data_IF_736636235203
#
_entry.id   IF_736636235203
#
_cell.length_a   1.000
_cell.length_b   1.000
_cell.length_c   1.000
_cell.angle_alpha   90.00
_cell.angle_beta   90.00
_cell.angle_gamma   90.00
#
_symmetry.space_group_name_H-M   'P 1'
#
loop_
_entity.id
_entity.type
_entity.pdbx_description
1 polymer ?
#
# COMPACT_ATOMS: atom_id res chain seq x y z
N UNK A 1 35.02 0.23 -30.89
CA UNK A 1 33.37 -0.38 -30.90
C UNK A 1 33.78 -1.56 -31.02
N UNK A 2 33.84 -2.11 -30.07
CA UNK A 2 33.47 -3.76 -29.80
C UNK A 2 33.73 -4.41 -28.20
N UNK A 3 34.15 -3.29 -27.33
CA UNK A 3 34.88 -3.84 -26.24
C UNK A 3 33.82 -4.24 -24.68
N UNK A 4 32.38 -3.26 -25.21
CA UNK A 4 31.29 -3.49 -24.77
C UNK A 4 30.16 -4.35 -24.41
N UNK A 5 30.23 -5.06 -25.57
CA UNK A 5 29.51 -6.76 -26.07
C UNK A 5 29.65 -7.85 -25.27
N UNK A 6 30.60 -7.62 -25.01
CA UNK A 6 31.40 -9.20 -24.77
C UNK A 6 30.70 -9.44 -23.08
N UNK A 7 30.69 -8.61 -22.37
CA UNK A 7 30.14 -9.14 -20.87
C UNK A 7 28.73 -9.21 -20.73
N UNK A 8 28.02 -9.70 -21.69
CA UNK A 8 26.77 -9.79 -21.61
C UNK A 8 26.19 -11.03 -21.43
N UNK A 9 27.16 -12.09 -22.25
CA UNK A 9 26.69 -13.63 -22.91
C UNK A 9 27.48 -14.47 -21.79
N UNK A 10 27.56 -14.67 -20.68
CA UNK A 10 27.61 -15.48 -19.35
C UNK A 10 27.48 -15.05 -18.41
N UNK A 11 25.29 -15.16 -18.15
CA UNK A 11 25.12 -15.44 -16.88
C UNK A 11 24.98 -16.62 -16.64
N UNK A 12 25.90 -17.28 -15.53
CA UNK A 12 25.42 -18.93 -14.89
C UNK A 12 24.86 -18.76 -14.27
N UNK A 13 24.10 -20.15 -14.04
CA UNK A 13 22.95 -20.38 -13.63
C UNK A 13 22.96 -19.54 -11.66
N UNK A 14 23.58 -19.50 -11.30
CA UNK A 14 24.16 -18.89 -10.03
C UNK A 14 23.60 -17.57 -10.22
N UNK A 15 23.84 -16.66 -10.80
CA UNK A 15 23.56 -15.04 -11.53
C UNK A 15 22.23 -14.78 -11.78
N UNK A 16 21.72 -15.93 -12.55
CA UNK A 16 20.33 -15.99 -12.91
C UNK A 16 19.44 -16.26 -11.25
N UNK A 17 19.65 -17.36 -10.77
CA UNK A 17 18.74 -17.48 -9.57
C UNK A 17 18.79 -16.15 -8.50
N UNK A 18 20.55 -16.12 -8.96
CA UNK A 18 20.86 -14.35 -8.07
C UNK A 18 19.94 -13.11 -8.53
N UNK A 19 19.58 -12.98 -9.37
CA UNK A 19 18.88 -11.54 -10.36
C UNK A 19 17.49 -11.53 -10.26
N UNK A 20 16.67 -12.86 -10.73
CA UNK A 20 15.62 -13.54 -10.54
C UNK A 20 15.42 -13.19 -8.41
N UNK A 21 15.70 -13.48 -7.81
CA UNK A 21 15.71 -13.61 -6.75
C UNK A 21 15.83 -11.84 -5.81
N UNK A 22 16.50 -10.78 -6.70
CA UNK A 22 16.34 -9.55 -6.39
C UNK A 22 15.44 -8.69 -7.08
N UNK A 23 14.97 -9.22 -8.17
CA UNK A 23 13.63 -8.89 -9.04
C UNK A 23 12.68 -8.85 -8.57
N UNK A 24 12.54 -10.53 -7.59
CA UNK A 24 11.53 -10.82 -6.84
C UNK A 24 11.66 -9.81 -5.23
N UNK A 25 12.38 -9.49 -4.79
CA UNK A 25 12.56 -8.89 -3.65
C UNK A 25 12.26 -7.66 -3.85
N UNK A 26 12.40 -6.90 -5.27
CA UNK A 26 11.88 -5.43 -5.20
C UNK A 26 10.27 -5.72 -5.49
N UNK A 27 9.91 -6.57 -6.38
CA UNK A 27 8.15 -7.02 -6.88
C UNK A 27 7.97 -6.68 -5.59
N UNK A 28 7.98 -7.81 -4.85
CA UNK A 28 7.95 -7.76 -3.58
C UNK A 28 7.88 -6.77 -2.65
N UNK A 29 8.70 -5.98 -2.71
CA UNK A 29 8.34 -4.47 -2.35
C UNK A 29 7.75 -3.87 -2.69
N UNK A 30 7.08 -3.62 -4.02
CA UNK A 30 6.57 -2.92 -4.44
C UNK A 30 4.85 -3.66 -4.13
N UNK A 31 4.48 -4.66 -4.53
CA UNK A 31 3.23 -5.09 -3.77
C UNK A 31 3.01 -4.47 -2.32
N UNK A 32 4.38 -5.16 -1.06
CA UNK A 32 3.69 -4.97 0.00
C UNK A 32 3.45 -2.99 0.47
N UNK A 33 3.63 -2.23 -0.84
CA UNK A 33 3.43 -1.00 -0.63
C UNK A 33 2.51 -0.77 -1.56
N UNK A 34 1.44 -1.27 -1.68
CA UNK A 34 0.47 -0.86 -2.65
C UNK A 34 0.45 -0.69 -4.00
N UNK A 35 1.31 -1.18 -4.98
CA UNK A 35 1.31 -0.94 -6.06
C UNK A 35 0.38 -1.96 -6.80
N UNK A 36 -0.08 -1.43 -7.93
CA UNK A 36 -0.85 -2.59 -9.02
C UNK A 36 -0.10 -3.71 -9.62
N UNK A 37 -0.70 -4.47 -9.74
CA UNK A 37 -0.16 -6.25 -10.29
C UNK A 37 0.47 -5.80 -11.45
N UNK A 38 -0.21 -5.27 -12.58
CA UNK A 38 0.64 -4.98 -14.09
C UNK A 38 1.93 -4.56 -13.79
N UNK A 39 2.46 -2.99 -12.66
CA UNK A 39 3.34 -2.67 -12.94
C UNK A 39 4.61 -3.32 -12.29
N UNK A 40 4.01 -4.68 -11.32
CA UNK A 40 5.22 -5.42 -10.37
C UNK A 40 5.24 -6.28 -11.72
N UNK A 41 4.77 -6.82 -12.08
CA UNK A 41 4.71 -8.34 -13.18
C UNK A 41 5.67 -7.36 -14.67
N UNK A 42 6.10 -6.00 -14.70
CA UNK A 42 6.39 -4.78 -15.92
C UNK A 42 8.03 -5.20 -15.23
N UNK A 43 7.98 -4.48 -14.46
CA UNK A 43 9.24 -4.19 -13.71
C UNK A 43 9.79 -5.59 -13.18
N UNK A 44 9.73 -6.72 -13.03
CA UNK A 44 10.42 -7.82 -13.10
C UNK A 44 10.70 -8.23 -14.13
N UNK A 45 9.77 -8.44 -15.53
CA UNK A 45 9.89 -8.68 -16.73
C UNK A 45 11.36 -7.88 -17.30
N UNK A 46 11.14 -6.19 -17.20
CA UNK A 46 12.25 -5.77 -17.56
C UNK A 46 13.51 -5.75 -17.45
N UNK A 47 13.80 -6.02 -15.91
CA UNK A 47 14.47 -5.70 -15.05
C UNK A 47 15.09 -7.69 -15.38
N UNK A 48 14.84 -8.67 -15.86
CA UNK A 48 15.20 -9.48 -15.92
C UNK A 48 15.41 -9.59 -17.88
N UNK A 49 15.25 -8.40 -18.18
CA UNK A 49 15.17 -8.90 -19.94
C UNK A 49 16.20 -7.98 -20.42
N UNK A 50 16.05 -6.85 -19.60
CA UNK A 50 17.72 -6.06 -19.62
C UNK A 50 18.91 -6.18 -18.89
N UNK A 51 19.17 -7.60 -18.18
CA UNK A 51 20.33 -8.51 -17.60
C UNK A 51 20.24 -9.31 -19.18
N UNK A 52 19.65 -9.84 -19.91
CA UNK A 52 19.92 -10.69 -20.79
C UNK A 52 19.13 -11.44 -20.98
N UNK A 53 18.23 -12.11 -20.10
CA UNK A 53 17.50 -13.11 -20.18
C UNK A 53 16.68 -13.29 -21.16
N UNK A 54 16.21 -14.63 -21.77
CA UNK A 54 15.92 -14.78 -22.93
C UNK A 54 14.33 -15.10 -23.21
N UNK A 55 13.80 -15.47 -21.63
CA UNK A 55 12.23 -15.65 -22.07
C UNK A 55 12.44 -15.79 -20.51
N UNK A 56 10.79 -14.80 -20.22
CA UNK A 56 10.55 -14.28 -18.94
C UNK A 56 9.33 -14.35 -18.51
N UNK A 57 8.44 -15.07 -17.38
CA UNK A 57 7.37 -15.46 -17.11
C UNK A 57 6.73 -14.70 -16.06
N UNK A 58 5.90 -14.10 -15.67
CA UNK A 58 5.76 -13.50 -14.38
C UNK A 58 4.50 -13.09 -13.94
N UNK A 59 3.92 -13.94 -13.21
CA UNK A 59 2.06 -14.19 -12.83
C UNK A 59 2.46 -13.08 -11.23
N UNK A 60 1.55 -12.15 -10.96
CA UNK A 60 1.24 -11.98 -9.36
C UNK A 60 -0.06 -11.67 -9.52
N UNK A 61 -0.41 -12.08 -7.94
CA UNK A 61 -1.71 -11.70 -7.51
C UNK A 61 -0.63 -11.18 -6.40
N UNK A 62 -2.43 -9.86 -5.14
CA UNK A 62 -2.00 -9.67 -3.74
C UNK A 62 -0.89 -10.27 -2.70
N UNK A 63 -1.22 -11.90 -2.59
CA UNK A 63 -0.06 -12.41 -2.07
C UNK A 63 0.76 -13.66 -2.46
N UNK A 64 1.04 -13.21 -3.34
CA UNK A 64 1.70 -14.17 -4.48
C UNK A 64 2.21 -13.97 -5.69
N UNK A 65 3.67 -14.11 -5.94
CA UNK A 65 4.36 -13.78 -7.00
C UNK A 65 5.04 -14.72 -7.37
N UNK A 66 4.97 -15.47 -8.43
CA UNK A 66 5.62 -16.41 -9.39
C UNK A 66 6.22 -15.65 -10.41
N UNK A 67 7.53 -16.57 -10.39
CA UNK A 67 8.43 -15.46 -11.90
C UNK A 67 9.41 -17.17 -11.97
N UNK A 68 9.21 -17.41 -13.36
CA UNK A 68 10.14 -18.06 -14.55
C UNK A 68 11.16 -17.63 -15.45
N UNK A 69 12.50 -17.86 -15.16
CA UNK A 69 13.73 -17.19 -16.09
C UNK A 69 13.91 -18.37 -16.94
N UNK A 70 14.13 -18.32 -18.66
CA UNK A 70 14.94 -18.90 -19.15
C UNK A 70 16.00 -18.53 -19.59
N UNK A 71 17.27 -19.01 -19.62
CA UNK A 71 18.59 -18.19 -20.24
C UNK A 71 18.66 -19.29 -21.83
N UNK A 72 19.24 -18.23 -22.64
CA UNK A 72 19.57 -18.36 -24.06
C UNK A 72 20.68 -20.00 -24.06
N UNK A 73 21.41 -20.37 -22.89
CA UNK A 73 22.14 -21.62 -23.04
C UNK A 73 20.85 -23.00 -22.32
N UNK A 74 19.40 -22.61 -22.39
CA UNK A 74 18.31 -23.52 -22.02
C UNK A 74 18.42 -23.76 -20.25
N UNK A 75 18.88 -22.87 -19.53
CA UNK A 75 18.99 -22.85 -17.88
C UNK A 75 17.63 -22.14 -17.36
N UNK A 76 17.17 -22.64 -16.52
CA UNK A 76 15.85 -22.32 -15.95
C UNK A 76 15.69 -22.15 -14.69
N UNK A 77 14.97 -20.93 -14.34
CA UNK A 77 15.22 -20.90 -13.03
C UNK A 77 13.45 -20.24 -12.65
N UNK A 78 12.97 -20.88 -11.20
CA UNK A 78 11.48 -21.08 -11.02
C UNK A 78 11.73 -20.38 -9.57
N UNK A 79 10.90 -18.82 -9.14
CA UNK A 79 10.94 -18.83 -8.02
C UNK A 79 9.30 -18.35 -7.81
N UNK A 80 9.29 -18.57 -6.45
CA UNK A 80 8.17 -18.28 -5.90
C UNK A 80 8.07 -17.19 -4.32
N UNK A 81 7.06 -15.99 -4.30
CA UNK A 81 7.48 -15.32 -3.29
C UNK A 81 5.93 -15.09 -3.08
N UNK A 82 5.81 -15.75 -1.53
CA UNK A 82 4.47 -15.08 -0.57
C UNK A 82 4.69 -13.58 -0.33
N UNK A 83 3.55 -12.72 -0.55
CA UNK A 83 3.62 -11.83 0.50
C UNK A 83 2.36 -11.80 1.55
N UNK A 84 2.82 -10.83 2.36
CA UNK A 84 2.51 -11.14 3.45
C UNK A 84 2.39 -9.49 4.08
N UNK A 85 1.01 -8.89 4.44
CA UNK A 85 0.77 -7.58 4.89
C UNK A 85 1.30 -6.55 4.01
N UNK A 86 0.13 -6.04 3.31
CA UNK A 86 0.34 -5.06 2.46
C UNK A 86 -0.24 -3.72 3.00
N UNK A 87 0.79 -2.55 3.10
CA UNK A 87 0.71 -0.95 3.38
C UNK A 87 0.93 -0.10 2.53
N UNK A 88 0.04 0.75 2.19
CA UNK A 88 0.21 1.90 1.81
C UNK A 88 1.36 2.65 1.47
N UNK A 89 2.55 3.01 0.89
CA UNK A 89 3.57 3.81 1.07
C UNK A 89 3.86 3.83 -0.65
N UNK A 90 3.31 4.84 -1.39
CA UNK A 90 3.30 5.72 -2.99
C UNK A 90 4.48 5.92 -2.89
N UNK A 91 5.04 6.62 -1.67
CA UNK A 91 7.13 7.18 -2.01
C UNK A 91 7.98 5.78 -1.81
N UNK A 92 7.20 4.52 -1.61
CA UNK A 92 8.57 3.10 -1.57
C UNK A 92 7.97 3.02 -2.89
N UNK A 93 6.87 3.15 -3.63
CA UNK A 93 6.75 1.91 -4.88
C UNK A 93 7.14 3.54 -5.72
N UNK A 94 6.94 4.48 -5.84
CA UNK A 94 7.81 5.39 -6.65
C UNK A 94 9.19 5.29 -7.06
N UNK A 95 9.47 5.31 -5.58
CA UNK A 95 11.20 4.92 -5.51
C UNK A 95 11.90 3.56 -5.59
N UNK A 96 11.24 2.44 -6.11
CA UNK A 96 11.05 1.60 -6.22
C UNK A 96 10.76 1.13 -8.01
N UNK A 97 9.75 1.84 -8.43
CA UNK A 97 9.85 2.06 -10.02
C UNK A 97 11.02 2.94 -11.11
N UNK A 98 11.53 3.99 -9.79
CA UNK A 98 12.80 4.81 -10.28
C UNK A 98 14.14 3.57 -10.50
N UNK A 99 14.11 2.62 -9.16
CA UNK A 99 15.27 1.77 -9.31
C UNK A 99 14.95 1.26 -10.32
N UNK A 100 13.78 0.16 -10.98
CA UNK A 100 13.40 -0.53 -12.08
C UNK A 100 13.96 0.22 -13.55
N UNK A 101 13.49 1.57 -13.29
CA UNK A 101 14.50 2.79 -14.39
C UNK A 101 15.77 2.94 -14.81
N UNK A 102 16.26 3.20 -13.35
CA UNK A 102 17.96 2.95 -13.61
C UNK A 102 18.65 1.76 -14.00
N UNK A 103 18.08 0.75 -12.95
CA UNK A 103 18.52 -0.83 -13.17
C UNK A 103 18.61 -0.71 -14.60
N UNK A 104 17.44 -0.88 -15.17
CA UNK A 104 17.09 -1.66 -17.33
C UNK A 104 18.37 -0.39 -17.58
N UNK A 105 18.91 0.73 -16.94
CA UNK A 105 19.60 1.72 -18.11
C UNK A 105 20.95 1.58 -18.00
N UNK A 106 21.21 1.22 -16.55
CA UNK A 106 22.99 1.25 -16.44
C UNK A 106 23.37 -0.10 -16.11
N UNK A 107 22.32 -0.54 -15.59
CA UNK A 107 23.24 -2.70 -15.97
C UNK A 107 24.19 -2.37 -14.52
N UNK A 108 23.77 -1.96 -13.49
CA UNK A 108 24.47 -2.09 -11.91
C UNK A 108 24.64 -3.24 -11.92
N UNK A 109 26.02 -3.67 -11.00
CA UNK A 109 25.97 -5.12 -10.12
C UNK A 109 25.00 -5.43 -9.52
N UNK A 110 24.74 -7.06 -9.86
CA UNK A 110 24.00 -7.64 -8.33
C UNK A 110 23.82 -6.67 -6.95
N UNK A 111 25.04 -6.84 -6.65
CA UNK A 111 25.86 -6.15 -5.77
C UNK A 111 24.78 -4.85 -5.20
N UNK A 112 25.15 -4.06 -6.07
CA UNK A 112 24.75 -2.59 -5.81
C UNK A 112 22.95 -2.74 -6.05
N UNK A 113 22.33 -3.47 -6.71
CA UNK A 113 21.04 -3.64 -7.10
C UNK A 113 20.50 -3.90 -6.18
N UNK A 114 21.17 -4.90 -4.89
CA UNK A 114 20.54 -5.42 -3.99
C UNK A 114 20.55 -3.80 -2.48
N UNK A 115 22.20 -3.30 -2.63
CA UNK A 115 21.92 -2.00 -1.80
C UNK A 115 20.74 -1.00 -2.56
N UNK A 116 20.78 -0.83 -3.83
CA UNK A 116 19.51 -0.19 -3.88
C UNK A 116 17.99 -0.39 -3.43
N UNK A 117 17.89 -1.77 -3.44
CA UNK A 117 16.74 -1.79 -2.83
C UNK A 117 16.32 -1.88 -1.26
N UNK A 118 17.47 -2.37 -0.44
CA UNK A 118 17.67 -1.64 0.89
C UNK A 118 17.52 -0.35 1.36
N UNK A 119 18.13 0.38 0.78
CA UNK A 119 18.33 2.08 0.70
C UNK A 119 16.61 2.68 0.59
N UNK A 120 16.46 1.58 -0.75
CA UNK A 120 14.93 2.61 -0.64
C UNK A 120 13.93 2.17 0.45
N UNK A 121 14.19 0.27 1.29
CA UNK A 121 13.05 0.22 2.09
C UNK A 121 13.42 1.79 3.19
N UNK A 122 14.74 1.61 3.53
CA UNK A 122 15.25 2.96 4.88
C UNK A 122 14.50 4.03 4.90
N UNK A 123 15.08 4.51 2.59
CA UNK A 123 14.71 6.28 2.98
C UNK A 123 12.92 6.34 3.15
N UNK A 124 12.03 5.40 2.55
CA UNK A 124 11.05 5.74 2.06
C UNK A 124 10.02 5.30 3.86
N UNK A 125 10.34 5.11 4.69
CA UNK A 125 10.41 4.83 6.16
C UNK A 125 9.33 6.30 6.43
N UNK A 126 7.93 6.41 6.71
CA UNK A 126 7.15 6.94 6.74
C UNK A 126 7.30 8.02 8.52
N UNK A 127 7.64 9.26 8.48
CA UNK A 127 7.77 10.34 8.88
C UNK A 127 6.57 10.55 10.00
N UNK A 128 6.60 10.17 11.27
CA UNK A 128 5.22 10.03 11.77
C UNK A 128 5.12 11.34 12.61
N UNK A 129 5.43 12.33 11.97
CA UNK A 129 4.94 13.82 12.26
C UNK A 129 4.18 14.04 10.75
N UNK A 130 4.57 14.00 10.00
CA UNK A 130 3.71 13.94 8.76
C UNK A 130 2.51 13.29 8.81
N UNK A 131 2.70 12.00 9.38
CA UNK A 131 1.25 11.30 9.20
C UNK A 131 0.48 12.03 10.29
N UNK A 132 0.80 12.04 11.39
CA UNK A 132 -0.81 13.17 12.31
C UNK A 132 -0.60 14.23 11.70
N UNK A 133 0.22 15.11 11.23
CA UNK A 133 -0.51 16.50 10.46
C UNK A 133 -1.44 16.08 8.81
N UNK A 134 -0.79 15.08 8.16
CA UNK A 134 -1.90 14.91 7.55
C UNK A 134 -3.31 13.74 7.76
N UNK A 135 -2.97 13.12 9.06
CA UNK A 135 -4.51 12.88 10.17
C UNK A 135 -5.38 13.83 9.92
N UNK A 136 -4.45 15.08 10.77
CA UNK A 136 -5.25 16.66 11.02
C UNK A 136 -6.03 17.14 10.54
N UNK A 137 -4.93 17.53 9.30
CA UNK A 137 -5.47 18.34 7.99
C UNK A 137 -6.68 17.25 7.12
N UNK A 138 -6.63 16.14 6.96
CA UNK A 138 -7.94 15.47 6.14
C UNK A 138 -9.01 15.68 7.19
N UNK A 139 -8.84 15.11 7.99
CA UNK A 139 -10.10 14.99 8.27
C UNK A 139 -10.91 16.62 8.51
N UNK A 140 -9.81 17.01 9.37
CA UNK A 140 -10.70 19.07 9.61
C UNK A 140 -11.42 19.33 8.55
N UNK A 141 -10.38 19.67 7.55
CA UNK A 141 -10.76 19.85 5.80
C UNK A 141 -12.13 19.20 5.56
N UNK A 142 -12.08 17.91 5.36
CA UNK A 142 -13.49 17.01 4.96
C UNK A 142 -14.40 17.99 6.01
N UNK A 143 -14.16 18.25 7.20
CA UNK A 143 -15.66 18.67 7.67
C UNK A 143 -15.36 19.66 7.31
N UNK A 144 -14.82 20.95 7.00
CA UNK A 144 -15.12 22.12 6.81
C UNK A 144 -15.78 22.04 4.95
N UNK A 145 -15.25 21.38 4.26
CA UNK A 145 -15.74 20.89 2.91
C UNK A 145 -17.03 20.87 2.82
N UNK A 146 -17.50 20.35 3.94
CA UNK A 146 -18.87 19.21 3.77
C UNK A 146 -20.02 20.61 4.48
N UNK A 147 -19.33 21.55 4.87
CA UNK A 147 -20.39 22.56 5.58
C UNK A 147 -19.91 22.41 7.00
N UNK A 148 -19.37 21.65 7.80
CA UNK A 148 -19.04 21.93 9.55
C UNK A 148 -18.24 23.45 10.05
N UNK A 149 -18.64 23.56 11.34
CA UNK A 149 -18.43 24.63 11.82
C UNK A 149 -16.64 24.47 11.68
N UNK A 150 -15.89 25.71 12.42
CA UNK A 150 -14.30 25.60 12.65
C UNK A 150 -14.78 24.66 13.84
N UNK A 151 -15.39 24.93 14.69
CA UNK A 151 -15.30 23.75 16.34
C UNK A 151 -15.61 22.41 15.75
N UNK A 152 -16.12 21.97 14.67
CA UNK A 152 -16.43 20.50 14.10
C UNK A 152 -15.36 20.38 13.22
N UNK A 153 -14.31 21.06 12.70
CA UNK A 153 -12.94 20.39 12.00
C UNK A 153 -12.20 20.48 13.17
N UNK A 154 -12.46 21.15 14.59
CA UNK A 154 -11.27 20.81 15.48
C UNK A 154 -11.08 19.45 16.11
N UNK A 155 -12.61 19.25 16.30
CA UNK A 155 -13.15 17.85 16.98
C UNK A 155 -12.58 16.68 15.64
N UNK A 156 -12.48 16.77 14.37
CA UNK A 156 -12.64 15.97 13.76
C UNK A 156 -11.08 15.72 13.28
N UNK A 157 -9.99 16.85 13.44
CA UNK A 157 -8.76 17.15 13.14
C UNK A 157 -8.42 16.23 14.81
N UNK A 158 -9.20 16.28 16.04
CA UNK A 158 -8.77 15.81 16.97
C UNK A 158 -9.04 13.67 16.54
N UNK A 159 -10.26 13.21 16.20
CA UNK A 159 -10.41 12.29 15.74
C UNK A 159 -9.54 11.68 14.53
N UNK A 160 -8.69 12.50 13.88
CA UNK A 160 -8.13 12.25 12.89
C UNK A 160 -6.59 11.41 13.69
N UNK A 161 -6.19 12.72 14.71
CA UNK A 161 -4.82 12.21 15.47
C UNK A 161 -5.42 10.55 16.16
N UNK A 162 -6.21 10.35 16.61
CA UNK A 162 -6.78 9.31 16.89
C UNK A 162 -6.76 8.06 16.43
N UNK A 163 -7.32 8.15 14.94
CA UNK A 163 -7.12 7.42 13.88
C UNK A 163 -5.77 6.81 13.51
N UNK A 164 -4.48 7.70 13.41
CA UNK A 164 -2.93 7.45 13.24
C UNK A 164 -2.18 7.19 14.73
N UNK A 165 -2.84 7.01 15.64
CA UNK A 165 -2.62 6.54 16.85
C UNK A 165 -3.08 5.21 17.36
N UNK A 166 -4.20 5.18 16.81
CA UNK A 166 -4.40 3.36 17.21
C UNK A 166 -4.10 2.55 15.51
N UNK A 167 -3.52 3.17 15.12
CA UNK A 167 -3.25 2.45 13.35
C UNK A 167 -1.70 2.54 13.85
N UNK A 168 -0.97 3.03 13.95
CA UNK A 168 0.54 2.75 14.70
C UNK A 168 0.91 2.03 15.68
N UNK A 169 -0.28 1.79 16.88
CA UNK A 169 -0.37 0.96 17.58
C UNK A 169 0.04 -1.00 17.07
N UNK A 170 1.73 -1.10 18.21
CA UNK A 170 2.12 -2.14 17.68
C UNK A 170 1.54 -3.52 18.32
N UNK A 171 -0.08 -3.78 18.25
CA UNK A 171 -0.84 -4.90 18.31
C UNK A 171 -0.57 -5.89 17.85
N UNK A 172 0.49 -7.07 18.32
CA UNK A 172 0.53 -8.25 17.78
C UNK A 172 -0.54 -8.87 17.63
N UNK A 173 -0.93 -9.62 16.33
CA UNK A 173 -2.24 -10.46 15.78
C UNK A 173 -3.94 -9.24 15.53
N UNK A 174 -3.70 -8.29 15.78
CA UNK A 174 -5.25 -7.61 14.78
C UNK A 174 -4.84 -7.29 13.56
N UNK A 175 -5.51 -8.16 12.72
CA UNK A 175 -5.39 -7.76 11.41
C UNK A 175 -6.07 -6.12 11.45
N UNK A 176 -5.54 -5.48 10.05
CA UNK A 176 -5.68 -4.14 9.60
C UNK A 176 -7.19 -3.96 9.66
N UNK A 177 -7.73 -4.48 9.38
CA UNK A 177 -9.43 -4.23 9.24
C UNK A 177 -9.76 -4.63 10.37
N UNK A 178 -9.62 -5.14 11.41
CA UNK A 178 -10.12 -5.11 13.05
C UNK A 178 -9.71 -3.46 13.39
N UNK A 179 -8.48 -3.42 13.34
CA UNK A 179 -8.34 -2.23 13.78
C UNK A 179 -8.97 -0.74 13.25
N UNK A 180 -9.19 -1.45 11.70
CA UNK A 180 -9.78 0.00 11.77
C UNK A 180 -11.06 0.17 12.42
N UNK A 181 -12.24 -1.07 12.37
CA UNK A 181 -13.52 -1.38 12.91
C UNK A 181 -13.32 -0.54 13.84
N UNK A 182 -12.63 -1.12 14.72
CA UNK A 182 -12.47 -0.48 16.81
C UNK A 182 -12.24 1.42 16.70
N UNK A 183 -11.27 1.75 15.75
CA UNK A 183 -11.01 2.90 15.34
C UNK A 183 -12.03 3.89 15.41
N UNK A 184 -12.93 3.15 13.79
CA UNK A 184 -14.35 3.77 13.70
C UNK A 184 -15.18 3.94 14.75
N UNK A 185 -15.39 2.77 15.39
CA UNK A 185 -16.45 2.74 16.54
C UNK A 185 -15.92 3.52 17.67
N UNK A 186 -14.62 3.49 18.04
CA UNK A 186 -14.10 4.41 19.16
C UNK A 186 -14.44 6.29 18.78
N UNK A 187 -14.17 6.59 17.53
CA UNK A 187 -13.88 7.62 16.84
C UNK A 187 -15.76 8.30 17.04
N UNK A 188 -16.38 7.20 16.69
CA UNK A 188 -17.82 7.71 16.39
C UNK A 188 -18.17 7.82 18.10
N UNK A 189 -18.08 6.82 18.79
CA UNK A 189 -18.30 7.41 20.15
C UNK A 189 -17.96 8.53 20.85
N UNK A 190 -16.87 8.83 20.47
CA UNK A 190 -15.77 10.09 20.76
C UNK A 190 -16.63 11.12 20.85
N UNK A 191 -17.20 11.27 18.95
CA UNK A 191 -17.67 12.23 18.79
C UNK A 191 -19.03 12.55 18.89
N UNK A 192 -19.59 11.72 19.37
CA UNK A 192 -21.05 11.45 19.98
C UNK A 192 -20.74 12.52 21.06
N UNK A 193 -20.05 11.86 21.95
CA UNK A 193 -19.66 12.73 23.57
C UNK A 193 -19.28 13.62 23.29
N UNK A 194 -18.20 14.20 22.51
CA UNK A 194 -17.89 15.67 22.58
C UNK A 194 -18.69 16.69 22.18
N UNK A 195 -19.95 16.02 21.12
CA UNK A 195 -21.11 17.34 20.65
C UNK A 195 -22.02 17.14 22.00
N UNK A 196 -22.05 16.47 22.53
CA UNK A 196 -22.88 16.32 23.67
C UNK A 196 -22.53 17.22 24.82
N UNK A 197 -21.63 17.06 24.98
CA UNK A 197 -20.56 18.75 25.61
C UNK A 197 -20.97 19.87 24.96
N UNK A 198 -21.18 20.08 23.94
CA UNK A 198 -21.42 21.57 23.44
C UNK A 198 -20.01 21.81 22.58
N UNK A 199 -18.74 21.09 22.66
CA UNK A 199 -17.77 21.35 21.72
C UNK A 199 -18.31 21.19 20.23
N UNK A 200 -18.58 20.11 19.72
CA UNK A 200 -19.00 19.93 18.54
C UNK A 200 -20.50 20.57 18.40
N UNK A 201 -20.80 21.06 16.90
CA UNK A 201 -22.18 21.26 16.97
C UNK A 201 -22.75 20.14 15.86
N UNK A 202 -22.22 19.55 14.65
CA UNK A 202 -22.75 19.16 14.04
C UNK A 202 -21.68 16.96 13.70
N UNK A 203 -22.75 16.42 14.67
CA UNK A 203 -21.67 14.96 14.94
C UNK A 203 -21.48 14.57 13.66
N UNK A 204 -22.82 14.56 12.78
CA UNK A 204 -22.27 13.98 11.08
C UNK A 204 -21.08 14.59 10.46
N UNK A 205 -21.46 15.73 10.49
CA UNK A 205 -20.18 16.29 9.48
C UNK A 205 -19.08 16.08 10.16
N UNK A 206 -18.77 15.56 11.60
CA UNK A 206 -17.06 15.07 12.30
C UNK A 206 -17.33 14.13 11.74
N UNK A 207 -18.21 12.87 12.12
CA UNK A 207 -18.45 11.61 11.53
C UNK A 207 -17.31 11.37 10.24
N UNK A 208 -18.43 11.99 9.32
CA UNK A 208 -17.93 12.33 7.33
C UNK A 208 -16.61 12.21 7.77
N UNK A 209 -15.78 13.54 8.08
CA UNK A 209 -14.60 13.97 7.96
C UNK A 209 -13.19 12.89 8.73
N UNK A 210 -13.66 12.56 9.61
CA UNK A 210 -13.27 10.81 9.98
C UNK A 210 -13.51 9.79 9.31
N UNK A 211 -14.15 9.62 8.49
CA UNK A 211 -14.71 8.07 7.52
C UNK A 211 -13.87 8.52 6.74
N UNK A 212 -13.35 9.50 5.98
CA UNK A 212 -12.61 9.89 5.07
C UNK A 212 -11.50 9.76 5.20
N UNK A 213 -10.38 9.42 6.18
CA UNK A 213 -9.41 8.80 6.37
C UNK A 213 -9.62 7.20 6.34
N UNK A 214 -10.47 6.63 7.18
CA UNK A 214 -10.41 5.15 7.19
C UNK A 214 -10.83 4.53 6.05
N UNK A 215 -11.60 5.20 4.91
CA UNK A 215 -12.49 4.76 3.77
C UNK A 215 -10.79 4.12 3.23
N UNK A 216 -11.00 2.59 2.32
CA UNK A 216 -9.45 2.28 2.05
C UNK A 216 -10.11 2.89 0.13
N UNK A 217 -9.72 4.23 -0.65
CA UNK A 217 -9.97 4.81 -1.26
C UNK A 217 -8.83 4.37 -2.28
N UNK A 218 -7.52 4.42 -1.89
CA UNK A 218 -6.59 3.66 -2.47
C UNK A 218 -6.71 2.32 -3.34
N UNK A 219 -6.80 1.31 -2.06
CA UNK A 219 -7.19 0.11 -2.62
C UNK A 219 -8.33 -0.07 -3.20
N UNK A 220 -9.09 0.60 -3.22
CA UNK A 220 -10.67 0.59 -4.50
C UNK A 220 -10.03 1.03 -5.64
N UNK A 221 -9.50 2.31 -5.90
CA UNK A 221 -8.44 2.56 -6.92
C UNK A 221 -7.93 1.88 -7.17
N UNK A 222 -6.87 1.28 -6.66
CA UNK A 222 -6.22 0.29 -7.32
C UNK A 222 -6.72 -1.22 -7.86
N UNK A 223 -7.60 -1.80 -7.10
CA UNK A 223 -8.74 -2.21 -7.76
C UNK A 223 -9.59 -2.32 -9.15
N UNK A 224 -10.22 -0.86 -9.25
CA UNK A 224 -10.44 -0.63 -10.56
C UNK A 224 -9.57 -0.79 -11.70
N UNK A 225 -8.14 -0.27 -11.37
CA UNK A 225 -7.33 0.08 -12.16
C UNK A 225 -6.43 -1.74 -12.60
N UNK A 226 -6.65 -2.18 -11.53
CA UNK A 226 -6.22 -4.09 -12.13
C UNK A 226 -7.10 -4.76 -13.36
N UNK A 227 -8.40 -4.18 -13.01
CA UNK A 227 -9.78 -4.84 -13.47
C UNK A 227 -9.50 -4.34 -15.24
N UNK A 228 -9.11 -2.89 -15.45
CA UNK A 228 -8.95 -2.36 -16.61
C UNK A 228 -7.37 -3.21 -17.50
N UNK A 229 -6.74 -3.27 -16.36
CA UNK A 229 -5.46 -3.93 -17.14
C UNK A 229 -5.71 -5.54 -17.16
N UNK A 230 -6.91 -5.73 -17.04
CA UNK A 230 -6.76 -7.59 -17.29
C UNK A 230 -6.78 -8.28 -16.09
N UNK A 231 -5.86 -7.78 -15.41
CA UNK A 231 -5.56 -8.50 -13.75
C UNK A 231 -6.99 -8.81 -13.07
N UNK A 232 -7.63 -9.50 -13.24
CA UNK A 232 -9.59 -9.86 -12.81
C UNK A 232 -9.10 -10.31 -11.21
N UNK A 233 -8.44 -11.34 -11.03
CA UNK A 233 -8.18 -12.25 -9.72
C UNK A 233 -7.92 -10.97 -8.72
N UNK A 234 -6.78 -10.22 -9.06
CA UNK A 234 -6.49 -9.38 -7.95
C UNK A 234 -7.42 -8.01 -8.11
N UNK A 235 -8.08 -7.52 -9.41
CA UNK A 235 -8.90 -6.60 -8.88
C UNK A 235 -10.26 -6.92 -8.04
N UNK A 236 -10.70 -8.40 -8.23
CA UNK A 236 -12.42 -8.46 -7.69
C UNK A 236 -11.05 -8.66 -5.95
N UNK A 237 -10.71 -9.54 -6.22
CA UNK A 237 -10.38 -9.64 -4.84
C UNK A 237 -10.19 -8.26 -3.70
N UNK A 238 -9.43 -7.69 -4.48
CA UNK A 238 -8.96 -5.84 -3.90
C UNK A 238 -10.21 -5.47 -3.10
N UNK A 239 -11.31 -5.31 -4.64
CA UNK A 239 -12.43 -4.66 -4.43
C UNK A 239 -13.60 -5.39 -3.59
N UNK A 240 -13.54 -6.80 -3.39
CA UNK A 240 -14.37 -7.44 -2.68
C UNK A 240 -14.18 -6.66 -0.74
N UNK A 241 -12.57 -7.02 -0.79
CA UNK A 241 -11.85 -7.03 0.75
C UNK A 241 -12.16 -5.08 0.80
N UNK A 242 -11.96 -4.09 -0.21
CA UNK A 242 -12.13 -2.79 0.28
C UNK A 242 -13.98 -2.42 0.36
N UNK A 243 -14.28 -2.93 -0.16
CA UNK A 243 -16.28 -3.06 -0.03
C UNK A 243 -16.78 -3.02 1.23
N UNK A 244 -16.32 -4.96 1.51
CA UNK A 244 -16.42 -5.53 3.04
C UNK A 244 -15.94 -4.44 4.32
N UNK A 245 -14.45 -3.92 4.14
CA UNK A 245 -13.67 -3.14 5.13
C UNK A 245 -14.68 -1.60 4.83
N UNK A 246 -15.72 -1.05 3.85
CA UNK A 246 -16.15 0.21 3.80
C UNK A 246 -17.26 0.07 4.93
N UNK A 247 -18.07 -1.02 4.28
CA UNK A 247 -19.68 -1.76 5.15
C UNK A 247 -19.14 -1.77 6.74
N UNK A 248 -17.87 -2.66 6.82
CA UNK A 248 -17.60 -2.60 7.84
C UNK A 248 -17.36 -1.15 9.13
N UNK A 249 -17.04 -0.47 8.45
CA UNK A 249 -16.52 0.92 8.88
C UNK A 249 -18.12 2.35 9.46
N UNK A 250 -19.02 1.87 8.20
CA UNK A 250 -20.19 2.33 8.23
C UNK A 250 -20.97 1.62 9.85
N UNK A 251 -20.95 0.42 9.64
CA UNK A 251 -21.65 -0.22 10.52
C UNK A 251 -21.19 -0.14 12.12
N UNK A 252 -19.30 0.29 11.77
CA UNK A 252 -19.01 0.62 13.58
C UNK A 252 -19.65 1.73 14.15
N UNK A 253 -19.56 2.74 13.14
CA UNK A 253 -20.36 4.25 13.03
C UNK A 253 -21.62 4.24 13.26
N UNK A 254 -22.15 3.30 13.01
CA UNK A 254 -23.64 3.50 13.70
C UNK A 254 -24.24 2.91 14.41
N UNK A 255 -23.55 1.87 15.10
CA UNK A 255 -23.49 1.19 16.54
C UNK A 255 -22.98 2.22 17.37
N UNK A 256 -21.72 2.59 17.02
CA UNK A 256 -21.49 3.95 17.82
C UNK A 256 -22.74 4.87 18.39
N UNK A 257 -23.50 5.63 17.09
CA UNK A 257 -24.50 6.38 17.73
C UNK A 257 -25.42 5.71 18.33
N UNK A 258 -26.02 4.30 17.99
CA UNK A 258 -26.92 3.59 18.58
C UNK A 258 -26.53 3.48 20.19
N UNK A 259 -25.35 3.39 20.65
CA UNK A 259 -24.87 3.08 22.02
C UNK A 259 -24.89 4.33 22.66
N UNK A 260 -24.92 5.49 21.70
CA UNK A 260 -23.95 7.06 22.56
C UNK A 260 -25.84 7.77 22.63
N UNK A 261 -26.64 7.18 22.01
CA UNK A 261 -28.21 7.52 21.96
C UNK A 261 -28.97 6.56 23.17
N UNK A 262 -28.07 5.59 23.66
CA UNK A 262 -28.73 4.99 24.97
C UNK A 262 -28.39 5.22 26.30
N UNK A 263 -27.20 6.08 25.69
CA UNK A 263 -25.96 5.99 27.33
C UNK A 263 -25.92 7.65 27.57
N UNK A 264 -26.33 8.13 26.71
CA UNK A 264 -26.51 10.03 26.46
C UNK A 264 -28.05 10.89 26.36
#
# INVERSE_FOLDING_TARGET
MNDNLESTDELNHIDSDRLLRLSLDMGEGMLKSGAEIHRVEECIRRICLAYGVAHVEVFAITSLIVASVRLSNGDMSLQMRRVYNSSNNLMRVEKLNDISRTVCKNLPSLDEFEKMILNAKKETQSHWILQYLGGVLVAGSFAILFGGSILDALVAALMGMIVIFIDNLPVKNLDSTVKCVVTSFICGLLTCVFVNFGIGHDQNIIMIGTIMLLIPGIAFGNSLSDLVYGDILAGVSRLVQSLIKAVLIAVAFGLAIFTAGVLL
#
